data_IF_464018722918
#
_entry.id   IF_464018722918
#
_cell.length_a   1.000
_cell.length_b   1.000
_cell.length_c   1.000
_cell.angle_alpha   90.00
_cell.angle_beta   90.00
_cell.angle_gamma   90.00
#
_symmetry.space_group_name_H-M   'P 1'
#
loop_
_entity.id
_entity.type
_entity.pdbx_description
1 polymer ?
#
# COMPACT_ATOMS: atom_id res chain seq x y z
N UNK A 1 -8.36 -6.55 0.19
CA UNK A 1 -7.45 -6.98 0.49
C UNK A 1 -6.49 -5.95 1.20
N UNK A 2 -5.64 -6.22 2.10
CA UNK A 2 -4.61 -4.56 2.91
C UNK A 2 -3.39 -5.38 2.64
N UNK A 3 -2.51 -4.20 2.74
CA UNK A 3 -1.38 -3.66 3.01
C UNK A 3 -1.16 -3.17 4.23
N UNK A 4 -0.10 -3.61 5.01
CA UNK A 4 0.54 -2.30 6.35
C UNK A 4 1.77 -2.26 5.66
N UNK A 5 2.10 -0.61 6.52
CA UNK A 5 2.77 -0.11 5.82
C UNK A 5 4.05 -0.20 6.82
N UNK A 6 5.37 -1.17 6.49
CA UNK A 6 6.51 -1.26 7.53
C UNK A 6 7.79 -0.40 7.81
N UNK A 7 7.80 1.10 6.25
CA UNK A 7 8.60 1.22 6.76
C UNK A 7 8.84 2.91 7.89
N UNK A 8 9.61 3.43 7.98
CA UNK A 8 10.00 4.39 9.43
C UNK A 8 9.39 6.23 9.24
N UNK A 9 8.87 6.19 7.89
CA UNK A 9 7.73 7.35 8.11
C UNK A 9 6.34 7.53 7.27
N UNK A 10 6.31 8.65 6.24
CA UNK A 10 4.68 8.20 5.42
C UNK A 10 5.09 7.76 3.92
N UNK A 11 4.38 7.25 3.47
CA UNK A 11 4.23 6.63 1.89
C UNK A 11 2.82 7.02 1.47
N UNK A 12 3.17 7.90 0.16
CA UNK A 12 2.17 8.19 -0.69
C UNK A 12 1.93 7.34 -1.78
N UNK A 13 1.56 6.44 -2.56
CA UNK A 13 1.51 5.69 -3.83
C UNK A 13 0.42 5.99 -4.52
N UNK A 14 0.57 5.91 -6.35
CA UNK A 14 -0.86 6.10 -6.86
C UNK A 14 -0.78 4.62 -7.62
N UNK A 15 -2.26 3.97 -7.59
CA UNK A 15 -2.34 3.15 -7.91
C UNK A 15 -2.21 2.87 -9.33
N UNK A 16 -1.21 1.82 -9.82
CA UNK A 16 -0.83 1.70 -11.64
C UNK A 16 -1.42 1.54 -12.57
N UNK A 17 -2.90 1.13 -12.07
CA UNK A 17 -3.79 0.35 -12.60
C UNK A 17 -5.28 1.41 -12.46
N UNK A 18 -5.61 1.10 -10.99
CA UNK A 18 -6.64 1.70 -10.91
C UNK A 18 -6.79 3.64 -10.55
N UNK A 19 -5.43 4.21 -11.16
CA UNK A 19 -4.79 5.62 -10.49
C UNK A 19 -5.37 6.47 -9.20
N UNK A 20 -6.10 5.28 -8.64
CA UNK A 20 -6.12 5.32 -6.83
C UNK A 20 -4.85 5.77 -6.01
N UNK A 21 -5.28 7.31 -5.20
CA UNK A 21 -3.98 7.51 -4.53
C UNK A 21 -4.24 6.97 -3.24
N UNK A 22 -2.65 6.01 -2.23
CA UNK A 22 -2.41 5.68 -1.33
C UNK A 22 -2.18 6.54 -0.62
N UNK A 23 -2.57 6.41 0.96
CA UNK A 23 -1.72 7.23 1.81
C UNK A 23 -1.45 6.41 3.02
N UNK A 24 -0.22 5.63 3.65
CA UNK A 24 -0.31 5.21 4.51
C UNK A 24 0.46 6.45 5.42
N UNK A 25 -0.11 6.69 6.33
CA UNK A 25 0.19 7.97 7.18
C UNK A 25 1.05 7.62 8.27
N UNK A 26 1.69 6.25 8.35
CA UNK A 26 2.56 6.58 10.00
C UNK A 26 2.77 4.60 9.49
N UNK A 27 3.94 5.11 10.35
CA UNK A 27 4.54 3.10 10.38
C UNK A 27 3.21 1.99 11.25
N UNK A 28 2.70 1.13 10.07
CA UNK A 28 1.76 0.31 10.84
C UNK A 28 0.37 0.58 10.50
N UNK A 29 0.30 1.72 9.52
CA UNK A 29 -0.84 2.29 9.16
C UNK A 29 -1.13 0.94 7.75
N UNK A 30 -2.54 0.40 8.30
CA UNK A 30 -3.38 -0.60 7.26
C UNK A 30 -4.81 0.23 5.99
N UNK A 31 -4.33 0.10 4.81
CA UNK A 31 -5.34 0.22 3.56
C UNK A 31 -5.68 -0.74 3.06
N UNK A 32 -6.85 -0.82 2.68
CA UNK A 32 -7.67 -1.77 1.80
C UNK A 32 -7.10 -1.11 -0.10
N UNK A 33 -6.52 -1.85 -0.49
CA UNK A 33 -5.84 -1.80 -1.73
C UNK A 33 -7.35 -2.01 -3.15
N UNK A 34 -7.34 -1.36 -4.04
CA UNK A 34 -7.97 -2.08 -5.29
C UNK A 34 -7.15 -3.23 -5.51
N UNK A 35 -7.97 -4.53 -5.95
CA UNK A 35 -7.73 -5.64 -6.18
C UNK A 35 -6.58 -5.37 -7.45
N UNK A 36 -7.01 -4.95 -8.67
CA UNK A 36 -5.74 -4.80 -9.85
C UNK A 36 -4.75 -4.06 -9.11
N UNK A 37 -4.34 -3.21 -8.19
CA UNK A 37 -3.36 -2.67 -7.94
C UNK A 37 -2.01 -3.60 -7.25
N UNK A 38 -2.50 -4.86 -6.22
CA UNK A 38 -2.26 -5.71 -5.71
C UNK A 38 -0.82 -6.02 -5.96
N UNK A 39 -0.87 -6.92 -7.20
CA UNK A 39 0.51 -7.18 -7.51
C UNK A 39 1.15 -6.62 -7.25
N UNK A 40 1.70 -5.03 -8.23
CA UNK A 40 2.24 -3.98 -7.98
C UNK A 40 2.34 -3.36 -6.25
N UNK A 41 1.52 -3.21 -5.66
CA UNK A 41 1.87 -2.59 -4.55
C UNK A 41 2.40 -3.64 -3.28
N UNK A 42 2.85 -5.12 -3.86
CA UNK A 42 3.40 -6.46 -3.05
C UNK A 42 4.79 -6.19 -3.19
N UNK A 43 5.23 -5.48 -4.32
CA UNK A 43 6.74 -5.15 -4.85
C UNK A 43 7.16 -4.34 -4.33
N UNK A 44 6.57 -3.35 -3.62
CA UNK A 44 7.27 -2.27 -2.46
C UNK A 44 7.69 -3.57 -1.17
N UNK A 45 8.72 -2.58 -1.51
CA UNK A 45 9.95 -3.36 0.04
C UNK A 45 9.23 -3.20 1.50
N UNK A 46 8.50 -1.65 1.42
CA UNK A 46 8.21 -1.23 2.69
C UNK A 46 6.61 -1.18 2.69
N UNK A 47 5.61 -2.29 2.12
CA UNK A 47 4.95 -2.62 2.08
C UNK A 47 4.50 -4.24 2.49
N UNK A 48 4.04 -4.45 3.69
CA UNK A 48 3.04 -6.04 3.71
C UNK A 48 2.06 -6.22 3.30
N UNK A 49 1.36 -7.23 2.56
CA UNK A 49 0.53 -7.88 2.13
C UNK A 49 -0.04 -8.73 3.45
N UNK A 50 -1.49 -7.99 3.83
CA UNK A 50 -2.06 -8.36 5.26
C UNK A 50 -3.98 -9.19 4.44
N UNK A 51 -3.79 -10.18 5.18
CA UNK A 51 -5.32 -10.90 5.18
C UNK A 51 -6.56 -9.50 5.57
#
# INVERSE_FOLDING_TARGET
MAFVYIGNTALSVQGPVSGKAYRFDRPGARLEVDPRDRILLASLRQLRQVL
#
